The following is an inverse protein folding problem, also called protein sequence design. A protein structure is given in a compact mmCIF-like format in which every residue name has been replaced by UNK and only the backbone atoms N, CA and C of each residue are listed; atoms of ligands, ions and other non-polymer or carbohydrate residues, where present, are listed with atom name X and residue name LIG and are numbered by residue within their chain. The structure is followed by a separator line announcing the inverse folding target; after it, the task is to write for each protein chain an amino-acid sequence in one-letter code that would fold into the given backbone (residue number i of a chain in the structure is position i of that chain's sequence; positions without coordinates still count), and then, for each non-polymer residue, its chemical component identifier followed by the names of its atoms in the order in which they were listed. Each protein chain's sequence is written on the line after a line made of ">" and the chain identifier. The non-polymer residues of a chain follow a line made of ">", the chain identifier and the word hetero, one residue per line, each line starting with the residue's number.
data_IF_793581839426
#
_entry.id   IF_793581839426
#
_cell.length_a   1.000
_cell.length_b   1.000
_cell.length_c   1.000
_cell.angle_alpha   90.00
_cell.angle_beta   90.00
_cell.angle_gamma   90.00
#
_symmetry.space_group_name_H-M   'P 1'
#
loop_
_entity.id
_entity.type
_entity.pdbx_description
1 polymer ?
#
# COMPACT_ATOMS: atom_id res chain seq x y z
N UNK A 1 6.53 0.34 -17.07
CA UNK A 1 7.57 1.22 -18.29
C UNK A 1 8.25 1.83 -16.90
N UNK A 2 9.54 1.96 -16.42
CA UNK A 2 10.61 2.62 -15.50
C UNK A 2 10.63 4.18 -15.69
N UNK A 3 10.37 4.82 -15.10
CA UNK A 3 10.89 6.00 -14.66
C UNK A 3 12.41 5.92 -15.07
N UNK A 4 12.95 7.70 -15.16
CA UNK A 4 14.10 7.43 -15.62
C UNK A 4 14.98 7.66 -14.04
N UNK A 5 14.28 7.91 -13.10
CA UNK A 5 14.63 7.31 -11.43
C UNK A 5 14.65 6.28 -11.10
N UNK A 6 14.41 5.16 -12.29
CA UNK A 6 14.14 3.81 -11.76
C UNK A 6 12.82 3.32 -11.08
N UNK A 7 12.15 4.58 -10.67
CA UNK A 7 10.93 3.56 -10.57
C UNK A 7 9.91 3.42 -11.19
N UNK A 8 8.90 2.69 -10.81
CA UNK A 8 7.84 2.14 -11.42
C UNK A 8 6.44 2.59 -10.73
N UNK A 9 5.22 2.81 -11.73
CA UNK A 9 3.87 3.85 -11.25
C UNK A 9 3.38 2.47 -10.63
N UNK A 10 2.51 2.48 -9.78
CA UNK A 10 1.29 1.79 -9.97
C UNK A 10 -0.15 2.24 -9.42
N UNK A 11 -1.15 1.71 -9.90
CA UNK A 11 -2.41 2.29 -10.09
C UNK A 11 -3.08 1.67 -8.86
N UNK A 12 -3.88 2.01 -7.81
CA UNK A 12 -4.74 1.43 -6.91
C UNK A 12 -5.88 1.35 -7.52
N UNK A 13 -6.52 0.20 -8.24
CA UNK A 13 -7.78 -0.01 -8.59
C UNK A 13 -9.28 -0.42 -7.95
N UNK A 14 -9.98 0.00 -7.79
CA UNK A 14 -11.40 0.08 -7.06
C UNK A 14 -12.06 -1.33 -7.53
N UNK A 15 -13.11 -1.83 -6.84
CA UNK A 15 -13.62 -3.02 -7.32
C UNK A 15 -13.94 -2.37 -8.82
N UNK A 16 -14.62 -1.48 -9.09
CA UNK A 16 -15.15 -1.24 -10.21
C UNK A 16 -14.56 -1.36 -11.37
N UNK A 17 -13.22 -0.97 -11.42
CA UNK A 17 -11.78 -0.83 -12.40
C UNK A 17 -11.99 0.19 -12.57
N UNK A 18 -11.98 1.61 -11.52
CA UNK A 18 -11.68 3.29 -11.64
C UNK A 18 -10.08 2.59 -11.00
N UNK A 19 -9.00 3.95 -11.13
CA UNK A 19 -8.01 4.06 -10.67
C UNK A 19 -7.88 5.27 -10.03
N UNK A 20 -8.02 5.02 -8.00
CA UNK A 20 -7.98 6.47 -7.64
C UNK A 20 -6.71 6.99 -7.29
N UNK A 21 -5.82 6.28 -7.39
CA UNK A 21 -4.35 6.85 -6.89
C UNK A 21 -3.33 6.07 -7.94
N UNK A 22 -2.42 7.35 -7.55
CA UNK A 22 -0.78 6.35 -8.47
C UNK A 22 0.35 6.42 -7.30
N UNK A 23 0.58 5.35 -7.08
CA UNK A 23 1.86 4.97 -6.04
C UNK A 23 3.07 5.03 -6.55
N UNK A 24 3.98 5.69 -6.81
CA UNK A 24 5.63 5.39 -7.03
C UNK A 24 6.47 4.46 -5.93
N UNK A 25 7.44 3.37 -6.90
CA UNK A 25 8.04 2.86 -5.84
C UNK A 25 9.09 2.25 -6.81
N UNK A 26 10.11 1.22 -6.25
CA UNK A 26 11.26 0.08 -6.88
C UNK A 26 10.27 -0.87 -6.95
N UNK A 27 9.17 -1.27 -6.21
CA UNK A 27 8.75 -2.98 -6.06
C UNK A 27 7.47 -2.46 -5.60
N UNK A 28 6.65 -3.73 -6.17
CA UNK A 28 4.96 -3.52 -5.99
C UNK A 28 4.64 -3.27 -4.87
N UNK A 29 5.43 -4.17 -4.18
CA UNK A 29 4.90 -4.45 -2.41
C UNK A 29 5.25 -2.96 -1.98
N UNK A 30 6.14 -2.19 -2.28
CA UNK A 30 6.48 -0.62 -1.29
C UNK A 30 5.04 -0.08 -1.88
N UNK A 31 5.01 -0.08 -3.13
CA UNK A 31 3.75 0.62 -3.73
C UNK A 31 2.58 0.29 -2.59
N UNK A 32 2.26 -0.87 -2.32
CA UNK A 32 1.06 -1.48 -1.26
C UNK A 32 1.64 -0.87 -0.15
N UNK A 33 2.46 -1.00 0.58
CA UNK A 33 2.65 -0.56 1.82
C UNK A 33 2.48 1.20 1.74
N UNK A 34 2.56 1.70 0.79
CA UNK A 34 1.85 3.44 0.71
C UNK A 34 0.34 3.65 0.15
N UNK A 35 -0.08 2.15 -0.33
CA UNK A 35 -1.68 2.42 -0.02
C UNK A 35 -2.40 2.18 1.15
N UNK A 36 -1.30 1.05 1.56
CA UNK A 36 -2.10 0.45 3.19
C UNK A 36 -2.00 1.48 4.18
N UNK A 37 -1.10 2.50 4.02
CA UNK A 37 -0.84 3.65 4.96
C UNK A 37 -2.18 4.81 4.99
N UNK A 38 -2.46 4.33 4.13
CA UNK A 38 -3.85 5.78 3.38
C UNK A 38 -5.23 4.90 4.00
N UNK A 39 -5.52 3.85 4.55
CA UNK A 39 -6.37 2.90 4.77
C UNK A 39 -6.59 3.26 6.62
N UNK A 40 -8.37 3.25 6.92
CA UNK A 40 -8.39 3.91 8.63
C UNK A 40 -7.55 2.51 9.53
N UNK A 41 -6.42 3.31 10.21
CA UNK A 41 -6.22 2.77 10.89
C UNK A 41 -7.15 1.99 12.01
N UNK A 42 -6.40 0.34 12.42
CA UNK A 42 -7.17 -0.34 13.36
C UNK A 42 -6.56 0.63 15.14
N UNK A 43 -7.05 -0.25 15.94
CA UNK A 43 -6.30 0.09 17.60
C UNK A 43 -5.07 -0.94 17.46
N UNK A 44 -4.80 -1.66 16.83
CA UNK A 44 -3.80 -2.90 16.84
C UNK A 44 -3.69 -3.54 16.01
N UNK A 45 -2.66 -4.23 15.72
CA UNK A 45 -2.31 -4.32 14.86
C UNK A 45 -3.64 -6.19 14.21
N UNK A 46 -3.80 -6.84 14.92
CA UNK A 46 -4.92 -7.76 15.10
C UNK A 46 -6.23 -7.25 14.77
N UNK A 47 -6.66 -6.12 15.38
CA UNK A 47 -7.57 -5.15 15.52
C UNK A 47 -8.02 -4.99 13.94
N UNK A 48 -6.85 -4.14 13.35
CA UNK A 48 -6.73 -4.09 12.39
C UNK A 48 -7.56 -4.81 10.67
N UNK A 49 -8.48 -3.90 10.29
CA UNK A 49 -9.38 -4.34 8.42
C UNK A 49 -8.16 -4.39 7.64
N UNK A 50 -8.25 -5.73 7.26
CA UNK A 50 -7.47 -6.00 5.61
C UNK A 50 -8.47 -5.57 4.88
N UNK A 51 -7.20 -4.90 4.17
CA UNK A 51 -8.68 -4.42 3.25
C UNK A 51 -7.87 -4.91 1.55
N UNK A 52 -8.69 -5.19 0.84
CA UNK A 52 -7.88 -5.87 -0.48
C UNK A 52 -7.16 -4.89 -1.57
N UNK A 53 -6.13 -4.56 -1.71
CA UNK A 53 -5.36 -3.90 -2.44
C UNK A 53 -5.48 -4.16 -3.64
N UNK A 54 -5.74 -3.54 -4.95
CA UNK A 54 -4.91 -4.01 -6.21
C UNK A 54 -4.36 -3.01 -6.97
N UNK A 55 -3.07 -3.22 -7.30
CA UNK A 55 -1.82 -2.27 -7.98
C UNK A 55 -1.28 -2.75 -9.07
N UNK A 56 -2.33 -2.27 -10.12
CA UNK A 56 -1.82 -2.01 -11.84
C UNK A 56 -0.72 -1.22 -11.71
N UNK A 57 0.69 -2.32 -12.56
CA UNK A 57 1.59 -1.59 -13.05
C UNK A 57 1.45 -0.81 -13.98
N UNK A 58 1.53 0.74 -14.21
CA UNK A 58 1.38 1.61 -15.47
C UNK A 58 2.47 0.88 -16.41
N UNK A 59 2.15 0.77 -17.90
CA UNK A 59 2.81 0.30 -19.35
C UNK A 59 3.04 -1.41 -18.92
N UNK A 60 2.30 -1.78 -17.99
CA UNK A 60 1.66 -3.43 -18.66
C UNK A 60 0.39 -3.62 -18.15
N UNK A 61 -0.03 -5.07 -18.30
CA UNK A 61 -0.91 -5.31 -18.07
C UNK A 61 -1.22 -6.20 -16.49
N UNK A 62 -0.30 -6.20 -15.78
CA UNK A 62 0.26 -7.29 -14.25
C UNK A 62 -1.04 -5.97 -13.75
N UNK A 63 -1.24 -6.66 -13.17
CA UNK A 63 -2.29 -6.43 -11.44
C UNK A 63 -1.79 -6.93 -10.37
N UNK A 64 -1.08 -6.09 -9.27
CA UNK A 64 -0.86 -7.38 -8.07
C UNK A 64 -1.81 -6.88 -6.89
N UNK A 65 -1.98 -8.05 -6.34
CA UNK A 65 -2.85 -8.02 -5.14
C UNK A 65 -2.67 -8.40 -3.96
N UNK A 66 -2.68 -7.34 -3.08
CA UNK A 66 -2.15 -7.48 -2.09
C UNK A 66 -3.54 -7.36 -0.65
N UNK A 67 -3.10 -7.95 0.57
CA UNK A 67 -4.19 -7.62 1.63
C UNK A 67 -3.19 -6.44 2.07
N UNK A 68 -3.76 -5.43 2.50
CA UNK A 68 -3.21 -4.06 3.03
C UNK A 68 -4.01 -4.22 4.79
N UNK A 69 -3.45 -3.76 5.65
CA UNK A 69 -3.73 -2.98 6.87
C UNK A 69 -2.98 -1.97 7.14
N UNK A 70 -3.49 -0.81 8.13
CA UNK A 70 -3.08 -0.32 9.30
C UNK A 70 -3.84 -0.17 10.64
N UNK A 71 -2.59 0.30 11.63
CA UNK A 71 -2.95 0.45 13.20
C UNK A 71 -2.42 1.36 13.41
N UNK A 72 -2.67 1.86 14.44
CA UNK A 72 -1.95 2.77 15.37
C UNK A 72 -1.33 1.97 16.66
N UNK A 73 0.06 2.46 16.56
CA UNK A 73 1.09 2.26 17.53
C UNK A 73 1.80 3.05 18.69
N UNK A 74 1.45 3.03 20.11
CA UNK A 74 2.42 3.83 20.79
C UNK A 74 3.60 3.99 20.20
N UNK A 75 4.37 5.30 20.16
CA UNK A 75 5.84 4.96 19.91
C UNK A 75 6.31 5.23 21.32
N UNK A 76 7.74 4.48 21.13
CA UNK A 76 8.34 4.40 22.45
C UNK A 76 8.60 5.36 23.09
N UNK A 77 9.18 5.24 24.46
CA UNK A 77 10.01 6.19 25.48
C UNK A 77 11.18 6.72 24.68
N UNK A 78 11.75 6.39 24.65
CA UNK A 78 13.19 6.76 24.13
C UNK A 78 12.84 7.79 22.43
N UNK A 79 11.98 8.16 22.01
CA UNK A 79 11.66 8.73 20.79
C UNK A 79 12.26 9.99 20.99
N UNK A 80 12.23 10.39 19.56
CA UNK A 80 12.58 11.94 19.26
C UNK A 80 11.59 12.73 19.37
N UNK A 81 12.11 14.20 19.82
CA UNK A 81 11.40 14.94 19.92
C UNK A 81 10.00 15.45 18.53
N UNK A 82 10.45 15.02 17.62
CA UNK A 82 9.88 15.58 16.28
C UNK A 82 8.93 14.12 15.97
N UNK A 83 8.69 13.06 16.50
CA UNK A 83 8.03 11.56 16.69
C UNK A 83 6.84 12.08 17.46
N UNK A 84 5.33 12.16 16.99
CA UNK A 84 4.23 12.02 17.52
C UNK A 84 4.55 10.75 18.46
N UNK A 85 2.89 10.54 19.50
CA UNK A 85 3.27 9.80 20.60
C UNK A 85 2.70 8.69 20.15
N UNK A 86 1.57 8.91 18.97
CA UNK A 86 0.52 7.56 18.41
C UNK A 86 1.47 7.65 16.73
N UNK A 87 1.88 6.37 16.37
CA UNK A 87 2.24 6.44 15.20
C UNK A 87 1.24 5.27 14.00
N UNK A 88 0.96 5.79 12.68
CA UNK A 88 0.56 4.85 11.91
C UNK A 88 1.44 3.61 11.44
N UNK A 89 1.23 2.69 11.69
CA UNK A 89 2.33 1.73 11.00
C UNK A 89 0.88 0.99 10.35
N UNK A 90 1.84 0.18 8.94
CA UNK A 90 1.34 -0.51 7.96
C UNK A 90 1.79 -1.72 7.79
N UNK A 91 1.13 -2.74 7.22
CA UNK A 91 1.76 -3.97 6.96
C UNK A 91 1.25 -4.54 4.94
N UNK A 92 1.43 -4.85 4.17
CA UNK A 92 0.61 -5.82 3.38
C UNK A 92 1.20 -7.38 3.32
N UNK A 93 0.11 -8.13 2.91
CA UNK A 93 0.29 -9.85 2.89
C UNK A 93 0.47 -9.80 0.76
N UNK A 94 1.14 -10.43 0.32
CA UNK A 94 0.67 -10.69 -1.43
C UNK A 94 0.03 -11.99 -0.89
N UNK A 95 -1.38 -11.66 -1.87
CA UNK A 95 -2.39 -12.71 -2.62
C UNK A 95 -1.71 -13.06 -3.63
N UNK A 96 -1.39 -12.27 -4.87
CA UNK A 96 -1.49 -13.11 -6.01
C UNK A 96 -1.24 -11.86 -7.12
N UNK A 97 -1.33 -12.08 -8.29
CA UNK A 97 -0.77 -11.59 -9.51
C UNK A 97 -1.99 -11.67 -10.76
N UNK A 98 -3.05 -10.52 -11.01
CA UNK A 98 -3.85 -10.97 -12.19
C UNK A 98 -3.33 -10.06 -13.20
N UNK A 99 -4.01 -10.51 -14.26
CA UNK A 99 -3.57 -9.72 -15.70
C UNK A 99 -4.97 -9.21 -16.59
N UNK A 100 -4.67 -7.94 -17.01
CA UNK A 100 -6.02 -7.24 -17.22
C UNK A 100 -5.91 -8.07 -18.76
N UNK A 101 -7.34 -8.76 -18.86
CA UNK A 101 -7.37 -9.28 -20.25
C UNK A 101 -7.70 -8.32 -21.64
N UNK A 102 -7.00 -8.71 -23.03
CA UNK A 102 -7.01 -7.02 -23.49
C UNK A 102 -8.33 -7.08 -24.75
#
# INVERSE_FOLDING_TARGET
>A
MVREDGKRNFALRESGGDESSVFSGNTPRQAALKAARRLEPGSSEDEAERVELKLREKGTDKVHIYDGWAWEETAPDDKPDWMPSEITEANVSKKGIDHLEE
#
